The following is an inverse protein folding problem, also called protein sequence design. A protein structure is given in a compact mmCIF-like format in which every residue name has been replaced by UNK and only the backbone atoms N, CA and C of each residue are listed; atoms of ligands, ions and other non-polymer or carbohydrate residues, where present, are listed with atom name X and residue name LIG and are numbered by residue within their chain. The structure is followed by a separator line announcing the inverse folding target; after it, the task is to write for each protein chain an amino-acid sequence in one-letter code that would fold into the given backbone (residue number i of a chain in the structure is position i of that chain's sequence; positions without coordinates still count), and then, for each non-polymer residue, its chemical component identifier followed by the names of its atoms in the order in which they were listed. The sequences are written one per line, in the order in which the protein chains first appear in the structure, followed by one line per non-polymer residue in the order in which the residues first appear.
data_IF_912768731206
#
_entry.id   IF_912768731206
#
_cell.length_a   1.000
_cell.length_b   1.000
_cell.length_c   1.000
_cell.angle_alpha   90.00
_cell.angle_beta   90.00
_cell.angle_gamma   90.00
#
_symmetry.space_group_name_H-M   'P 1'
#
loop_
_entity.id
_entity.type
_entity.pdbx_description
1 polymer ?
#
# COMPACT_ATOMS: atom_id res chain seq x y z
N UNK A 1 -2.96 -22.67 17.01
CA UNK A 1 -1.92 -21.47 17.77
C UNK A 1 -1.52 -20.61 16.73
N UNK A 2 -1.97 -19.94 15.92
CA UNK A 2 -1.22 -19.53 14.56
C UNK A 2 -2.41 -18.43 14.83
N UNK A 3 -3.84 -18.58 15.25
CA UNK A 3 -4.77 -17.36 14.65
C UNK A 3 -4.70 -17.07 16.23
N UNK A 4 -4.40 -16.90 17.52
CA UNK A 4 -4.22 -16.31 18.22
C UNK A 4 -3.03 -15.13 18.68
N UNK A 5 -1.62 -15.31 18.04
CA UNK A 5 -0.71 -14.42 17.68
C UNK A 5 -1.45 -13.15 16.97
N UNK A 6 -1.45 -13.55 15.70
CA UNK A 6 -2.25 -12.26 15.26
C UNK A 6 -3.41 -11.59 16.04
N UNK A 7 -4.54 -12.30 16.86
CA UNK A 7 -5.30 -11.90 17.38
C UNK A 7 -4.54 -11.11 18.87
N UNK A 8 -3.72 -11.24 19.02
CA UNK A 8 -2.90 -10.45 20.46
C UNK A 8 -2.11 -9.50 19.59
N UNK A 9 -1.45 -9.87 18.35
CA UNK A 9 -1.21 -8.21 18.17
C UNK A 9 -2.25 -7.29 17.35
N UNK A 10 -3.07 -7.46 16.75
CA UNK A 10 -4.19 -6.56 16.70
C UNK A 10 -4.45 -6.25 17.80
N UNK A 11 -4.99 -6.57 18.92
CA UNK A 11 -5.45 -5.95 19.87
C UNK A 11 -4.33 -4.87 20.75
N UNK A 12 -3.15 -5.38 20.47
CA UNK A 12 -2.04 -4.73 20.96
C UNK A 12 -1.52 -3.29 19.64
N UNK A 13 -2.32 -3.66 18.40
CA UNK A 13 -1.57 -2.33 17.94
C UNK A 13 -2.91 -1.21 18.26
N UNK A 14 -3.98 -1.89 18.33
CA UNK A 14 -5.47 -0.78 18.86
C UNK A 14 -5.07 -0.18 19.96
N UNK A 15 -4.50 -1.15 21.20
CA UNK A 15 -3.96 -0.09 21.91
C UNK A 15 -2.78 1.24 22.11
N UNK A 16 -2.06 0.86 21.42
CA UNK A 16 -1.05 1.54 21.09
C UNK A 16 -1.62 2.86 19.90
N UNK A 17 -2.12 2.18 19.41
CA UNK A 17 -3.15 3.31 18.49
C UNK A 17 -3.87 4.23 18.97
N UNK A 18 -4.37 4.27 20.63
CA UNK A 18 -5.12 4.58 21.50
C UNK A 18 -4.13 5.17 22.25
N UNK A 19 -3.31 4.91 21.88
CA UNK A 19 -1.83 5.41 23.64
C UNK A 19 -0.98 6.18 23.04
N UNK A 20 -0.21 5.83 21.97
CA UNK A 20 0.93 6.51 20.99
C UNK A 20 0.36 7.30 19.69
N UNK A 21 1.54 8.34 19.39
CA UNK A 21 1.56 9.39 18.27
C UNK A 21 1.50 8.54 17.45
N UNK A 22 1.02 9.34 16.54
CA UNK A 22 0.71 8.32 14.71
C UNK A 22 1.88 7.99 14.49
N UNK A 23 2.52 9.15 14.31
CA UNK A 23 4.80 8.71 13.81
C UNK A 23 5.07 7.46 14.33
N UNK A 24 4.94 7.03 15.65
CA UNK A 24 5.62 6.37 16.41
C UNK A 24 4.77 4.88 15.69
N UNK A 25 3.72 5.13 15.56
CA UNK A 25 2.64 3.82 14.67
C UNK A 25 3.23 3.07 13.19
N UNK A 26 3.50 4.27 12.62
CA UNK A 26 3.90 4.36 11.21
C UNK A 26 4.96 3.92 11.40
N UNK A 27 6.40 4.64 11.55
CA UNK A 27 7.27 4.12 12.27
C UNK A 27 7.34 2.57 12.52
N UNK A 28 7.07 2.10 13.36
CA UNK A 28 7.04 0.88 13.92
C UNK A 28 6.65 -0.23 13.73
N UNK A 29 5.30 -0.11 12.93
CA UNK A 29 4.22 -1.40 11.80
C UNK A 29 3.66 -1.09 10.58
N UNK A 30 4.48 -0.04 10.41
CA UNK A 30 4.58 0.28 8.29
C UNK A 30 5.66 0.12 7.91
N UNK A 31 6.62 0.84 8.72
CA UNK A 31 8.06 0.84 7.97
C UNK A 31 8.37 -0.21 8.71
N UNK A 32 8.75 -0.55 9.56
CA UNK A 32 10.10 -1.29 10.48
C UNK A 32 9.03 -2.60 10.85
N UNK A 33 10.32 -3.95 10.61
CA UNK A 33 9.84 -4.43 11.04
C UNK A 33 9.40 -5.72 9.30
N UNK A 34 9.83 -7.09 9.70
CA UNK A 34 8.80 -7.59 8.55
C UNK A 34 7.64 -7.94 8.22
N UNK A 35 7.23 -8.06 6.97
CA UNK A 35 5.52 -7.95 7.13
C UNK A 35 5.19 -9.47 6.94
N UNK A 36 3.79 -9.59 7.50
CA UNK A 36 3.03 -10.42 8.02
C UNK A 36 3.02 -11.92 6.98
N UNK A 37 2.54 -11.03 5.30
CA UNK A 37 2.80 -12.22 4.56
C UNK A 37 4.26 -13.16 4.38
N UNK A 38 4.96 -12.69 4.92
CA UNK A 38 6.41 -13.10 4.57
C UNK A 38 6.46 -14.01 6.02
N UNK A 39 6.53 -13.79 6.91
CA UNK A 39 6.58 -14.30 8.16
C UNK A 39 5.53 -15.77 8.44
N UNK A 40 4.24 -15.06 8.09
CA UNK A 40 3.55 -16.76 8.01
C UNK A 40 3.40 -17.49 6.29
N UNK A 41 3.61 -16.94 5.42
CA UNK A 41 3.38 -17.89 4.37
C UNK A 41 5.15 -17.96 3.84
N UNK A 42 5.74 -17.71 4.13
CA UNK A 42 7.55 -17.53 3.23
C UNK A 42 8.65 -17.51 4.53
N UNK A 43 9.53 -16.89 3.70
CA UNK A 43 10.36 -16.67 4.75
C UNK A 43 11.31 -15.50 5.03
N UNK A 44 11.90 -14.59 5.67
CA UNK A 44 12.68 -13.52 5.53
C UNK A 44 13.41 -13.36 4.52
N UNK A 45 13.92 -14.41 3.60
CA UNK A 45 14.99 -14.33 2.25
C UNK A 45 14.10 -14.03 1.46
N UNK A 46 12.72 -14.50 1.24
CA UNK A 46 11.78 -14.16 0.34
C UNK A 46 11.27 -13.12 0.24
N UNK A 47 11.32 -12.45 1.32
CA UNK A 47 10.89 -10.61 1.59
C UNK A 47 11.95 -10.09 1.08
N UNK A 48 13.19 -10.25 1.16
CA UNK A 48 14.32 -9.44 0.89
C UNK A 48 14.62 -9.41 -0.78
N UNK A 49 14.39 -10.87 -1.51
CA UNK A 49 14.28 -10.86 -2.69
C UNK A 49 12.93 -10.27 -3.83
N UNK A 50 11.90 -10.36 -2.37
CA UNK A 50 10.49 -9.84 -3.40
C UNK A 50 11.07 -8.08 -3.73
N UNK A 51 11.53 -7.66 -2.32
CA UNK A 51 11.71 -6.51 -2.60
C UNK A 51 13.09 -5.83 -3.07
N UNK A 52 14.46 -6.59 -3.51
CA UNK A 52 15.26 -6.58 -4.08
C UNK A 52 14.88 -6.59 -5.66
N UNK A 53 13.50 -7.62 -6.45
CA UNK A 53 13.28 -7.84 -7.62
C UNK A 53 12.87 -5.84 -7.99
N UNK A 54 11.79 -5.28 -7.18
CA UNK A 54 11.17 -4.24 -7.78
C UNK A 54 12.27 -3.40 -7.93
N UNK A 55 13.24 -3.37 -6.60
CA UNK A 55 14.31 -2.30 -6.56
C UNK A 55 15.22 -2.07 -7.91
N UNK A 56 15.54 -3.49 -8.35
CA UNK A 56 16.52 -3.70 -9.59
C UNK A 56 15.79 -3.40 -10.84
N UNK A 57 14.16 -3.60 -11.18
CA UNK A 57 13.41 -3.35 -12.30
C UNK A 57 13.56 -2.02 -12.18
N UNK A 58 13.14 -1.00 -11.23
CA UNK A 58 13.57 0.28 -11.11
C UNK A 58 14.03 1.40 -10.97
N UNK A 59 15.74 0.55 -11.01
CA UNK A 59 17.13 1.41 -10.20
C UNK A 59 16.75 2.13 -9.19
N UNK A 60 16.25 1.39 -7.75
CA UNK A 60 15.76 2.34 -6.92
C UNK A 60 16.68 1.52 -5.89
N UNK A 61 16.69 2.00 -4.73
CA UNK A 61 17.41 1.67 -3.64
C UNK A 61 16.36 0.62 -3.17
N UNK A 62 16.73 -0.79 -2.24
CA UNK A 62 16.04 -1.57 -1.55
C UNK A 62 15.32 -1.07 -0.47
N UNK A 63 15.69 -0.36 0.17
CA UNK A 63 15.31 0.33 1.48
C UNK A 63 13.93 1.59 1.28
N UNK A 64 13.96 1.87 -0.35
CA UNK A 64 12.93 2.70 -0.68
C UNK A 64 11.64 1.97 -1.07
N UNK A 65 11.90 0.80 -0.86
CA UNK A 65 10.52 -0.23 -1.36
C UNK A 65 10.05 -0.96 0.32
N UNK A 66 8.89 -0.27 0.36
CA UNK A 66 8.25 -0.90 1.64
C UNK A 66 7.06 -1.63 1.50
N UNK A 67 6.30 -2.99 1.52
CA UNK A 67 5.25 -3.20 1.67
C UNK A 67 4.35 -2.71 2.65
N UNK A 68 2.91 -2.86 2.23
CA UNK A 68 2.25 -1.73 3.02
C UNK A 68 1.01 -2.93 3.17
N UNK A 69 -0.39 -2.39 3.89
CA UNK A 69 -1.43 -2.54 3.85
C UNK A 69 -1.87 -3.91 4.45
N UNK A 70 -2.98 -4.22 4.38
CA UNK A 70 -3.05 -5.69 4.85
C UNK A 70 -2.00 -6.74 4.98
N UNK A 71 -0.94 -6.67 3.49
CA UNK A 71 -0.07 -8.08 3.64
C UNK A 71 1.01 -7.66 4.45
N UNK A 72 1.39 -6.14 5.01
CA UNK A 72 1.99 -6.05 6.28
C UNK A 72 1.40 -6.30 7.33
N UNK A 73 0.71 -5.93 7.56
CA UNK A 73 -0.14 -6.36 9.44
C UNK A 73 -0.84 -7.10 9.45
N UNK A 74 -1.42 -8.15 8.20
CA UNK A 74 -1.97 -9.48 8.43
C UNK A 74 -3.65 -8.96 8.73
N UNK A 75 -3.75 -7.40 8.68
CA UNK A 75 -5.02 -7.45 8.96
C UNK A 75 -5.31 -6.05 7.73
N UNK A 76 -6.62 -5.60 7.33
CA UNK A 76 -6.97 -4.42 6.92
C UNK A 76 -7.29 -3.03 7.95
N UNK A 77 -6.43 -1.89 7.39
CA UNK A 77 -7.02 -0.98 8.50
C UNK A 77 -7.49 0.26 7.82
N UNK A 78 -8.14 -0.17 6.63
CA UNK A 78 -9.10 0.81 5.80
C UNK A 78 -10.44 0.64 6.13
N UNK A 79 -11.23 1.53 7.00
CA UNK A 79 -12.89 1.71 6.75
C UNK A 79 -13.36 1.08 5.53
N UNK A 80 -14.66 0.87 6.36
CA UNK A 80 -16.18 0.48 5.44
C UNK A 80 -16.17 1.55 4.29
N UNK A 81 -16.50 1.10 3.28
CA UNK A 81 -16.69 2.20 1.91
C UNK A 81 -17.85 2.93 2.31
N UNK A 82 -19.21 1.94 2.78
CA UNK A 82 -20.49 2.46 3.08
C UNK A 82 -20.27 3.40 4.54
N UNK A 83 -19.51 3.02 5.27
CA UNK A 83 -19.19 4.17 6.50
C UNK A 83 -18.03 4.15 7.46
N UNK A 84 -17.34 5.14 6.66
CA UNK A 84 -16.42 5.39 7.32
C UNK A 84 -15.55 5.56 8.72
N UNK A 85 -16.89 5.81 9.66
CA UNK A 85 -16.59 5.08 10.54
C UNK A 85 -16.65 4.04 11.07
N UNK A 86 -16.96 2.59 10.11
CA UNK A 86 -16.16 1.49 10.49
C UNK A 86 -15.72 1.08 9.97
N UNK A 87 -14.01 0.06 11.24
CA UNK A 87 -13.25 -0.62 11.16
C UNK A 87 -13.57 -1.95 11.20
N UNK A 88 -13.65 -2.79 10.19
CA UNK A 88 -13.81 -4.38 10.47
C UNK A 88 -12.64 -4.96 10.76
N UNK A 89 -11.15 -4.10 10.40
CA UNK A 89 -9.63 -4.97 10.75
C UNK A 89 -9.70 -6.67 10.09
N UNK A 90 -10.64 -6.48 9.01
CA UNK A 90 -10.55 -7.64 8.18
C UNK A 90 -9.16 -8.60 8.39
N UNK A 91 -9.32 -9.58 8.39
CA UNK A 91 -7.99 -10.35 8.24
C UNK A 91 -7.13 -10.44 7.20
N UNK A 92 -5.85 -10.94 6.75
CA UNK A 92 -5.12 -11.24 5.41
C UNK A 92 -6.15 -12.26 5.12
N UNK A 93 -6.33 -12.45 3.75
CA UNK A 93 -7.39 -13.71 2.73
C UNK A 93 -8.62 -13.44 3.71
N UNK A 94 -9.34 -12.71 4.53
CA UNK A 94 -10.19 -12.96 4.86
C UNK A 94 -11.65 -13.16 3.97
N UNK A 95 -11.80 -12.48 3.03
CA UNK A 95 -12.78 -12.77 1.61
C UNK A 95 -12.24 -14.27 1.36
N UNK A 96 -11.33 -14.54 1.12
CA UNK A 96 -11.15 -16.02 0.29
C UNK A 96 -10.96 -17.02 1.81
N UNK A 97 -11.34 -16.53 2.53
CA UNK A 97 -11.47 -17.27 3.77
C UNK A 97 -12.21 -17.71 3.98
N UNK A 98 -13.90 -16.98 3.67
CA UNK A 98 -15.54 -17.15 3.61
C UNK A 98 -15.54 -18.07 2.72
N UNK A 99 -15.41 -17.56 0.96
CA UNK A 99 -15.11 -18.58 -0.05
C UNK A 99 -14.09 -18.53 -1.09
N UNK A 100 -13.65 -19.81 -1.23
CA UNK A 100 -12.52 -19.67 -2.25
C UNK A 100 -12.44 -19.34 -3.69
N UNK A 101 -13.63 -19.23 -3.82
CA UNK A 101 -14.04 -18.40 -5.42
C UNK A 101 -14.03 -17.02 -5.18
N UNK A 102 -13.26 -16.20 -3.92
CA UNK A 102 -12.97 -15.14 -3.94
C UNK A 102 -11.45 -14.85 -4.49
N UNK A 103 -11.12 -13.57 -4.40
CA UNK A 103 -9.74 -13.10 -4.60
C UNK A 103 -8.82 -13.01 -3.11
N UNK A 104 -7.72 -14.30 -3.28
CA UNK A 104 -7.08 -14.05 -2.45
C UNK A 104 -6.44 -11.87 -1.91
N UNK A 105 -6.16 -11.85 -1.55
CA UNK A 105 -5.82 -10.19 -0.48
C UNK A 105 -4.50 -9.67 -1.81
N UNK A 106 -3.83 -8.80 -1.95
CA UNK A 106 -3.13 -8.19 -2.12
C UNK A 106 -2.26 -7.89 -1.49
N UNK A 107 -0.99 -7.58 -2.52
CA UNK A 107 0.81 -7.23 -1.91
C UNK A 107 0.98 -5.78 -2.10
N UNK A 108 0.13 -4.88 -1.09
CA UNK A 108 0.94 -3.66 -1.64
C UNK A 108 1.91 -3.06 -1.43
N UNK A 109 2.57 -2.17 -2.08
CA UNK A 109 3.85 -2.01 -2.06
C UNK A 109 4.01 -0.09 -2.64
N UNK A 110 4.34 0.27 -1.27
CA UNK A 110 5.74 1.59 -1.82
C UNK A 110 6.29 2.00 -2.03
N UNK A 111 6.73 2.48 -3.07
CA UNK A 111 8.23 2.81 -3.61
C UNK A 111 8.43 4.30 -3.07
N UNK A 112 9.38 5.08 -2.63
CA UNK A 112 9.77 6.33 -1.88
C UNK A 112 10.96 6.75 -2.90
N UNK A 113 10.67 7.37 -3.80
CA UNK A 113 11.52 7.77 -4.72
C UNK A 113 11.38 9.07 -5.66
N UNK A 114 11.99 10.19 -5.12
CA UNK A 114 11.54 11.56 -5.74
C UNK A 114 11.73 11.17 -7.44
N UNK A 115 13.21 11.14 -7.50
CA UNK A 115 13.84 10.28 -8.62
C UNK A 115 12.61 9.86 -10.15
N UNK A 116 12.30 8.47 -9.54
CA UNK A 116 11.06 7.90 -10.34
C UNK A 116 9.72 9.09 -9.85
N UNK A 117 9.57 9.28 -9.15
CA UNK A 117 8.44 9.55 -8.94
C UNK A 117 8.00 11.05 -10.30
N UNK A 118 8.85 12.17 -10.26
CA UNK A 118 9.42 13.55 -11.05
C UNK A 118 9.51 12.96 -12.15
N UNK A 119 10.42 11.50 -12.81
CA UNK A 119 10.20 11.12 -13.95
C UNK A 119 8.74 10.64 -14.76
N UNK A 120 8.59 10.12 -13.64
CA UNK A 120 6.80 9.44 -14.31
C UNK A 120 5.82 10.55 -14.38
N UNK A 121 6.09 11.38 -13.76
CA UNK A 121 5.17 12.77 -14.07
C UNK A 121 5.27 13.41 -15.39
N UNK A 122 6.69 13.64 -15.61
CA UNK A 122 6.84 13.81 -17.03
C UNK A 122 6.48 13.02 -18.46
N UNK A 123 6.48 11.86 -18.17
CA UNK A 123 5.97 10.46 -18.61
C UNK A 123 4.25 10.93 -19.31
N UNK A 124 3.73 11.28 -17.81
CA UNK A 124 2.32 10.93 -18.27
C UNK A 124 2.12 12.14 -18.27
N UNK A 125 2.48 13.79 -18.34
CA UNK A 125 2.53 14.90 -18.61
C UNK A 125 2.10 14.27 -20.55
N UNK A 126 3.49 13.86 -20.87
CA UNK A 126 3.23 13.40 -22.42
C UNK A 126 2.56 12.86 -22.70
N UNK A 127 2.00 11.42 -21.89
CA UNK A 127 1.03 10.41 -22.35
C UNK A 127 0.08 10.95 -22.60
N UNK A 128 -0.41 11.76 -21.63
CA UNK A 128 -1.71 12.63 -21.84
C UNK A 128 -1.88 13.49 -22.56
N UNK A 129 -0.88 14.22 -23.54
CA UNK A 129 -0.75 15.12 -24.02
C UNK A 129 -1.10 16.37 -23.21
N UNK A 130 -0.12 16.93 -22.07
CA UNK A 130 -0.68 17.86 -21.04
C UNK A 130 -1.84 17.96 -20.84
N UNK A 131 -2.31 16.61 -20.42
CA UNK A 131 -3.50 16.48 -19.59
C UNK A 131 -4.87 16.79 -20.19
N UNK A 132 -4.88 16.93 -21.49
CA UNK A 132 -5.90 17.41 -22.50
C UNK A 132 -7.46 16.60 -22.23
N UNK A 133 -8.51 16.60 -22.15
CA UNK A 133 -9.23 16.07 -21.96
C UNK A 133 -10.13 15.25 -22.65
N UNK A 134 -9.61 15.52 -24.20
CA UNK A 134 -10.29 14.46 -25.42
C UNK A 134 -9.29 13.33 -24.92
N UNK A 135 -7.66 13.00 -24.29
CA UNK A 135 -7.15 12.12 -24.07
C UNK A 135 -7.31 11.07 -22.61
N UNK A 136 -7.90 12.07 -21.88
CA UNK A 136 -8.29 11.31 -20.18
C UNK A 136 -9.64 11.56 -20.15
N UNK A 137 -9.63 10.32 -19.83
CA UNK A 137 -11.31 10.41 -19.07
C UNK A 137 -11.95 11.36 -18.50
N UNK A 138 -13.01 11.93 -18.92
CA UNK A 138 -13.93 13.01 -17.65
C UNK A 138 -13.41 12.57 -15.79
N UNK A 139 -12.82 13.70 -15.48
CA UNK A 139 -13.60 13.52 -14.08
C UNK A 139 -11.76 13.23 -13.54
N UNK A 140 -11.02 12.32 -14.45
CA UNK A 140 -9.42 11.24 -14.14
C UNK A 140 -8.18 12.62 -14.01
N UNK A 141 -8.81 13.24 -14.48
CA UNK A 141 -7.38 14.68 -14.60
C UNK A 141 -7.28 15.29 -12.62
N UNK A 142 -8.51 15.52 -12.36
CA UNK A 142 -8.91 15.87 -11.09
C UNK A 142 -8.26 15.17 -9.96
N UNK A 143 -8.39 13.82 -10.43
CA UNK A 143 -8.31 12.84 -9.44
C UNK A 143 -6.55 12.48 -9.78
N UNK A 144 -6.20 12.25 -10.74
CA UNK A 144 -4.37 12.11 -11.07
C UNK A 144 -3.88 13.67 -10.39
N UNK A 145 -4.43 14.50 -10.67
CA UNK A 145 -3.92 16.10 -10.13
C UNK A 145 -3.74 15.90 -8.61
N UNK A 146 -4.79 15.36 -8.00
CA UNK A 146 -5.17 15.22 -6.68
C UNK A 146 -4.23 14.63 -5.28
N UNK A 147 -3.89 13.19 -6.78
CA UNK A 147 -2.76 12.63 -5.94
C UNK A 147 -1.54 12.79 -6.06
N UNK A 148 -1.56 13.56 -7.13
CA UNK A 148 0.23 14.09 -7.46
C UNK A 148 0.53 15.18 -6.39
N UNK A 149 -0.40 16.01 -6.15
CA UNK A 149 -0.21 17.21 -4.82
C UNK A 149 -0.23 16.42 -3.82
N UNK A 150 -0.86 15.16 -3.36
CA UNK A 150 -0.32 14.21 -2.24
C UNK A 150 0.84 13.97 -2.21
N UNK A 151 2.05 13.97 -3.12
CA UNK A 151 3.08 13.42 -3.21
C UNK A 151 3.16 11.87 -3.80
N UNK A 152 1.97 11.35 -4.36
CA UNK A 152 1.63 9.97 -4.81
C UNK A 152 1.19 9.88 -5.75
N UNK A 153 1.68 8.95 -6.86
CA UNK A 153 1.52 8.29 -7.85
C UNK A 153 0.40 7.11 -7.69
N UNK A 154 -0.80 7.27 -7.50
CA UNK A 154 -1.52 6.01 -6.95
C UNK A 154 -1.91 5.21 -8.66
N UNK A 155 -1.75 3.93 -8.69
CA UNK A 155 -2.20 2.87 -9.60
C UNK A 155 -3.48 3.28 -10.35
N UNK A 156 -4.34 3.57 -9.36
CA UNK A 156 -5.86 3.16 -9.63
C UNK A 156 -6.23 4.50 -9.90
N UNK A 157 -5.37 5.78 -10.18
CA UNK A 157 -5.57 7.35 -10.84
C UNK A 157 -5.02 7.25 -11.78
N UNK A 158 -4.05 6.57 -12.60
CA UNK A 158 -3.73 6.64 -14.28
C UNK A 158 -4.19 6.22 -15.15
N UNK A 159 -4.66 6.32 -16.80
CA UNK A 159 -4.95 6.21 -17.06
C UNK A 159 -4.63 4.54 -17.86
N UNK A 160 -5.94 4.15 -18.10
CA UNK A 160 -5.72 2.12 -18.10
C UNK A 160 -4.15 1.74 -18.86
N UNK A 161 -4.28 2.20 -20.23
CA UNK A 161 -3.05 2.20 -20.72
C UNK A 161 -1.91 2.88 -20.31
N UNK A 162 -1.32 3.56 -19.52
CA UNK A 162 -0.18 4.08 -18.85
C UNK A 162 0.58 3.15 -18.67
N UNK A 163 1.87 2.92 -18.47
CA UNK A 163 2.44 1.88 -17.89
C UNK A 163 3.75 3.02 -17.39
N UNK A 164 3.85 2.33 -16.13
CA UNK A 164 5.30 3.29 -15.38
C UNK A 164 7.10 2.63 -15.93
N UNK A 165 6.94 1.38 -16.86
CA UNK A 165 8.03 0.57 -17.32
C UNK A 165 7.80 -0.80 -17.94
N UNK A 166 8.48 -1.54 -18.76
CA UNK A 166 7.67 -2.50 -19.39
C UNK A 166 8.89 -3.68 -17.81
N UNK A 167 9.84 -3.29 -17.35
CA UNK A 167 10.54 -4.09 -16.40
C UNK A 167 9.79 -4.41 -15.35
N UNK A 168 9.33 -2.90 -14.68
CA UNK A 168 7.94 -3.70 -13.63
C UNK A 168 7.20 -4.03 -13.77
N UNK A 169 6.53 -4.03 -14.83
CA UNK A 169 5.43 -4.50 -15.67
C UNK A 169 6.03 -6.54 -15.48
N UNK A 170 7.00 -6.46 -16.12
CA UNK A 170 7.40 -7.74 -15.99
C UNK A 170 7.71 -8.94 -14.41
N UNK A 171 7.95 -7.79 -13.70
CA UNK A 171 8.11 -7.72 -12.23
C UNK A 171 7.06 -8.71 -12.05
N UNK A 172 6.57 -7.45 -11.40
CA UNK A 172 4.76 -7.55 -11.14
C UNK A 172 4.48 -8.92 -11.25
N UNK A 173 4.26 -9.28 -12.93
CA UNK A 173 3.95 -10.54 -13.28
C UNK A 173 4.27 -11.42 -12.72
N UNK A 174 5.74 -11.36 -12.84
CA UNK A 174 6.28 -12.59 -12.06
C UNK A 174 6.21 -13.25 -10.73
N UNK A 175 6.46 -11.71 -10.12
CA UNK A 175 6.12 -11.69 -8.70
C UNK A 175 4.56 -12.52 -8.12
N UNK A 176 3.34 -11.70 -8.96
CA UNK A 176 2.16 -12.34 -8.87
C UNK A 176 2.10 -13.50 -9.31
N UNK A 177 2.33 -14.39 -9.86
CA UNK A 177 2.50 -15.72 -10.07
C UNK A 177 3.23 -16.61 -8.73
N UNK A 178 4.37 -16.53 -9.02
CA UNK A 178 4.96 -16.56 -7.64
C UNK A 178 4.55 -16.96 -6.51
N UNK A 179 4.08 -15.58 -6.01
CA UNK A 179 3.48 -15.14 -4.81
C UNK A 179 2.06 -15.84 -4.55
N UNK A 180 0.95 -15.96 -5.64
CA UNK A 180 -0.46 -16.38 -5.94
C UNK A 180 -0.96 -15.20 -5.48
N UNK A 181 -0.96 -14.40 -5.50
CA UNK A 181 -1.36 -12.88 -5.09
C UNK A 181 -0.94 -11.75 -6.13
N UNK A 182 -1.69 -10.65 -6.39
CA UNK A 182 -1.79 -9.47 -7.21
C UNK A 182 -0.75 -8.34 -6.25
N UNK A 183 0.40 -8.17 -7.24
CA UNK A 183 1.07 -7.21 -6.53
C UNK A 183 1.16 -5.73 -6.98
N UNK A 184 0.33 -4.50 -6.08
CA UNK A 184 0.11 -3.47 -6.46
C UNK A 184 1.21 -2.23 -6.14
N UNK A 185 1.71 -1.38 -6.84
CA UNK A 185 2.57 -0.48 -6.82
C UNK A 185 2.18 0.90 -6.91
N UNK A 186 2.74 1.57 -5.58
CA UNK A 186 2.29 2.91 -5.65
C UNK A 186 3.55 3.77 -5.19
N UNK A 187 4.10 4.95 -6.28
CA UNK A 187 4.59 5.69 -6.11
C UNK A 187 5.14 7.22 -5.34
N UNK A 188 5.59 7.18 -3.92
CA UNK A 188 5.90 8.30 -3.18
C UNK A 188 7.00 9.47 -3.76
N UNK A 189 6.41 10.47 -3.52
CA UNK A 189 7.80 11.48 -4.22
C UNK A 189 8.90 11.54 -2.47
N UNK A 190 8.29 11.43 -1.67
CA UNK A 190 9.51 11.27 -0.33
C UNK A 190 8.81 10.78 0.45
N UNK A 191 9.71 10.22 1.20
CA UNK A 191 9.58 9.50 3.17
C UNK A 191 8.53 11.00 3.80
N UNK A 192 8.19 12.01 3.50
CA UNK A 192 6.99 12.90 4.00
C UNK A 192 6.17 12.69 3.95
N UNK A 193 5.58 12.48 2.34
CA UNK A 193 4.39 12.29 2.08
C UNK A 193 3.73 11.28 2.28
N UNK A 194 4.81 9.59 2.04
CA UNK A 194 5.01 8.61 2.71
C UNK A 194 3.88 8.21 4.22
N UNK A 195 4.93 8.67 4.99
CA UNK A 195 4.61 8.82 6.25
C UNK A 195 3.02 9.93 7.01
N UNK A 196 3.35 11.20 6.11
CA UNK A 196 2.26 11.72 6.14
C UNK A 196 0.64 11.79 5.95
N UNK A 197 0.25 10.53 4.78
CA UNK A 197 -0.42 9.75 4.48
C UNK A 197 -0.91 8.65 5.41
N UNK A 198 0.14 8.06 5.89
CA UNK A 198 -0.38 7.42 6.98
C UNK A 198 -0.30 7.63 8.13
N UNK A 199 0.02 8.74 8.88
CA UNK A 199 -0.13 9.00 10.19
C UNK A 199 -1.25 9.66 9.50
N UNK A 200 -1.94 10.17 9.30
CA UNK A 200 -3.41 10.96 8.84
C UNK A 200 -4.27 9.69 9.12
N UNK A 201 -4.33 8.50 8.31
CA UNK A 201 -5.33 7.37 8.86
C UNK A 201 -5.05 6.72 9.78
N UNK A 202 -3.87 6.65 10.64
CA UNK A 202 -3.70 6.11 11.67
C UNK A 202 -4.54 7.14 13.07
N UNK A 203 -4.32 8.60 12.46
CA UNK A 203 -4.96 9.47 13.38
C UNK A 203 -6.08 9.40 13.61
N UNK A 204 -6.80 8.78 12.19
CA UNK A 204 -8.26 8.83 12.06
C UNK A 204 -8.79 7.79 12.74
N UNK A 205 -7.87 6.53 12.38
CA UNK A 205 -8.37 5.25 13.47
C UNK A 205 -8.19 5.14 14.85
N UNK A 206 -7.47 6.29 14.92
CA UNK A 206 -7.37 5.97 16.83
C UNK A 206 -8.36 6.99 17.63
N UNK A 207 -8.42 8.40 16.62
CA UNK A 207 -9.89 9.13 17.21
C UNK A 207 -11.12 8.26 17.12
N UNK A 208 -11.41 7.20 16.04
CA UNK A 208 -12.69 6.49 15.89
C UNK A 208 -12.50 5.59 17.31
N UNK A 209 -11.17 5.16 17.30
CA UNK A 209 -11.02 3.71 18.49
C UNK A 209 -11.19 4.42 19.34
N UNK A 210 -11.32 5.47 19.73
CA UNK A 210 -11.47 6.65 21.44
C UNK A 210 -12.83 6.45 21.31
N UNK A 211 -13.57 6.89 20.17
CA UNK A 211 -15.22 7.39 19.99
C UNK A 211 -15.83 5.96 20.57
N UNK A 212 -15.32 4.61 20.19
CA UNK A 212 -15.86 3.53 20.30
C UNK A 212 -15.60 2.64 21.94
N UNK A 213 -15.06 3.50 22.94
CA UNK A 213 -14.22 2.55 23.90
C UNK A 213 -15.36 3.05 25.26
N UNK A 214 -16.61 3.88 24.98
CA UNK A 214 -17.09 4.02 25.91
C UNK A 214 -18.04 3.18 25.72
#
# INVERSE_FOLDING_TARGET
MISDENSKFLDRFKEECKSKSSDEIVQRHLIDGSSYFFNELYTTDDEFHFKKSIADSLGVHIRDIVLVGSGKLGFSIKPEKADLRLYLFKKFDYEFSINDNNKKSDLDVAIVSGRLFDDQLIKLYQHTDCYLDSVISSGARNQIAKYILKGWIQPNTLPKDYKISQNIEDTQSLLSQKYKREVNIGIYKSWFYFEKYHQRNIHTLSLNLLAHSE
#
